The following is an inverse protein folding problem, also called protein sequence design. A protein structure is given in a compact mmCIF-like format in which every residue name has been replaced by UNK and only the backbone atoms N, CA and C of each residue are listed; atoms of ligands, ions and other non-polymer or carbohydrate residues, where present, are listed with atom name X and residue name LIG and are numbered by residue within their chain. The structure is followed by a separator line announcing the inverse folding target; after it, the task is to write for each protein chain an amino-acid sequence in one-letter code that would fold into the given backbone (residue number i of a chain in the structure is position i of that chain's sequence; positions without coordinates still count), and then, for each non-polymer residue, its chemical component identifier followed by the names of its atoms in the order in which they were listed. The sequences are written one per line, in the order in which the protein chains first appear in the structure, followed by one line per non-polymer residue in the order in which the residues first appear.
data_IF_404833755116
#
_entry.id   IF_404833755116
#
_cell.length_a   1.000
_cell.length_b   1.000
_cell.length_c   1.000
_cell.angle_alpha   90.00
_cell.angle_beta   90.00
_cell.angle_gamma   90.00
#
_symmetry.space_group_name_H-M   'P 1'
#
loop_
_entity.id
_entity.type
_entity.pdbx_description
1 polymer ?
#
# COMPACT_ATOMS: atom_id res chain seq x y z
N UNK A 1 -23.24 -80.89 -15.65
CA UNK A 1 -23.03 -79.56 -17.18
C UNK A 1 -23.82 -78.99 -16.42
N UNK A 2 -23.23 -77.44 -16.26
CA UNK A 2 -23.91 -76.32 -16.31
C UNK A 2 -24.27 -75.72 -17.76
N UNK A 3 -26.01 -75.02 -17.07
CA UNK A 3 -26.58 -73.56 -17.50
C UNK A 3 -27.02 -72.76 -16.37
N UNK A 4 -26.48 -72.17 -16.32
CA UNK A 4 -27.27 -70.70 -15.57
C UNK A 4 -28.25 -70.11 -15.76
N UNK A 5 -29.03 -69.48 -15.64
CA UNK A 5 -30.46 -68.66 -16.17
C UNK A 5 -29.50 -67.26 -15.95
N UNK A 6 -29.75 -66.34 -17.11
CA UNK A 6 -29.34 -64.46 -16.74
C UNK A 6 -30.08 -63.93 -15.91
N UNK A 7 -29.39 -62.86 -15.19
CA UNK A 7 -30.18 -62.04 -14.80
C UNK A 7 -30.59 -60.42 -15.23
N UNK A 8 -31.77 -60.15 -15.21
CA UNK A 8 -31.79 -58.95 -16.05
C UNK A 8 -30.78 -57.52 -15.45
N UNK A 9 -30.81 -56.69 -16.11
CA UNK A 9 -29.67 -55.60 -15.78
C UNK A 9 -30.40 -54.27 -15.72
N UNK A 10 -30.60 -53.97 -14.63
CA UNK A 10 -31.50 -52.60 -14.17
C UNK A 10 -30.25 -51.85 -14.20
N UNK A 11 -30.91 -50.96 -15.40
CA UNK A 11 -29.97 -48.93 -15.46
C UNK A 11 -30.39 -48.24 -14.27
N UNK A 12 -28.96 -48.11 -13.78
CA UNK A 12 -29.58 -47.33 -12.68
C UNK A 12 -28.88 -45.76 -12.98
N UNK A 13 -29.51 -45.03 -13.60
CA UNK A 13 -29.20 -43.81 -14.07
C UNK A 13 -28.52 -43.03 -12.64
N UNK A 14 -27.26 -42.97 -13.21
CA UNK A 14 -26.48 -41.96 -12.34
C UNK A 14 -26.80 -40.22 -12.49
N UNK A 15 -27.25 -39.96 -11.76
CA UNK A 15 -27.00 -38.37 -11.38
C UNK A 15 -25.88 -38.37 -11.24
N UNK A 16 -25.03 -37.40 -11.96
CA UNK A 16 -23.66 -36.98 -11.93
C UNK A 16 -24.00 -34.96 -11.09
N UNK A 17 -24.22 -35.27 -9.81
CA UNK A 17 -23.71 -34.24 -9.23
C UNK A 17 -22.46 -33.73 -9.90
N UNK A 18 -22.51 -32.58 -9.79
CA UNK A 18 -21.35 -31.62 -10.70
C UNK A 18 -20.97 -31.17 -9.20
N UNK A 19 -20.04 -31.78 -8.22
CA UNK A 19 -19.30 -31.31 -7.54
C UNK A 19 -18.40 -30.01 -7.49
N UNK A 20 -18.60 -29.08 -7.68
CA UNK A 20 -17.89 -27.38 -7.93
C UNK A 20 -16.51 -27.72 -7.20
N UNK A 21 -15.66 -28.86 -7.37
CA UNK A 21 -14.26 -28.78 -6.73
C UNK A 21 -13.94 -27.08 -6.52
N UNK A 22 -14.01 -26.27 -5.24
CA UNK A 22 -13.46 -25.26 -5.36
C UNK A 22 -12.17 -25.42 -5.56
N UNK A 23 -11.19 -24.69 -6.26
CA UNK A 23 -9.73 -25.20 -6.55
C UNK A 23 -8.91 -25.12 -5.21
N UNK A 24 -8.15 -26.34 -5.19
CA UNK A 24 -7.73 -26.43 -3.89
C UNK A 24 -6.68 -24.84 -3.61
N UNK A 25 -6.82 -24.50 -2.60
CA UNK A 25 -5.64 -22.95 -2.05
C UNK A 25 -4.63 -23.20 -2.63
N UNK A 26 -4.30 -22.22 -3.36
CA UNK A 26 -2.09 -22.59 -3.92
C UNK A 26 -2.10 -21.71 -2.67
N UNK A 27 -0.76 -22.53 -1.70
CA UNK A 27 -0.11 -22.23 -1.05
C UNK A 27 0.81 -21.59 -1.41
N UNK A 28 0.91 -19.97 -0.81
CA UNK A 28 1.48 -19.11 -0.97
C UNK A 28 3.35 -19.42 -1.51
N UNK A 29 3.73 -19.23 -2.33
CA UNK A 29 5.39 -19.61 -2.77
C UNK A 29 6.15 -19.32 -1.56
N UNK A 30 7.06 -20.45 -1.63
CA UNK A 30 8.13 -19.99 -0.58
C UNK A 30 8.88 -18.70 -0.25
N UNK A 31 9.15 -18.07 0.73
CA UNK A 31 9.61 -16.67 0.61
C UNK A 31 8.69 -15.94 1.51
N UNK A 32 7.36 -16.18 1.85
CA UNK A 32 6.53 -15.84 2.37
C UNK A 32 6.33 -16.02 4.08
N UNK A 33 7.37 -15.40 4.76
CA UNK A 33 7.37 -15.97 6.08
C UNK A 33 5.92 -15.44 6.84
N UNK A 34 4.91 -16.13 7.15
CA UNK A 34 3.48 -16.15 7.37
C UNK A 34 3.56 -15.67 8.75
N UNK A 35 2.27 -14.60 9.05
CA UNK A 35 2.52 -13.88 10.46
C UNK A 35 2.44 -14.57 11.17
N UNK A 36 2.90 -14.71 12.63
CA UNK A 36 3.28 -15.43 13.49
C UNK A 36 1.83 -15.35 15.12
N UNK A 37 0.91 -14.54 14.37
CA UNK A 37 -0.49 -14.73 15.03
C UNK A 37 -1.50 -14.97 14.59
N UNK A 38 -2.77 -15.60 15.62
CA UNK A 38 -3.35 -16.16 15.13
C UNK A 38 -4.38 -15.20 15.05
N UNK A 39 -4.80 -13.92 15.39
CA UNK A 39 -5.41 -13.36 15.43
C UNK A 39 -4.89 -11.71 15.33
N UNK A 40 -5.71 -10.51 14.83
CA UNK A 40 -4.86 -9.27 14.38
C UNK A 40 -4.82 -8.35 15.87
N UNK A 41 -5.63 -8.69 16.70
CA UNK A 41 -5.65 -8.19 17.92
C UNK A 41 -4.52 -8.65 18.89
N UNK A 42 -3.83 -9.47 18.70
CA UNK A 42 -3.32 -10.15 19.57
C UNK A 42 -1.76 -9.74 18.72
N UNK A 43 -1.48 -9.67 17.68
CA UNK A 43 -0.88 -9.07 16.70
C UNK A 43 -0.02 -7.59 17.25
N UNK A 44 -1.31 -6.66 17.41
CA UNK A 44 -1.20 -5.43 17.26
C UNK A 44 -0.68 -5.35 18.96
N UNK A 45 -1.47 -6.13 20.16
CA UNK A 45 -0.79 -5.86 21.05
C UNK A 45 0.57 -6.15 21.68
N UNK A 46 0.85 -7.30 20.76
CA UNK A 46 2.54 -7.80 20.70
C UNK A 46 3.24 -6.94 20.29
N UNK A 47 2.82 -5.96 19.28
CA UNK A 47 3.81 -4.99 18.53
C UNK A 47 3.72 -3.91 19.33
N UNK A 48 2.91 -3.70 19.93
CA UNK A 48 2.42 -2.09 21.11
C UNK A 48 3.50 -2.24 22.18
N UNK A 49 3.91 -3.34 22.55
CA UNK A 49 4.62 -3.93 23.87
C UNK A 49 6.23 -4.21 23.44
N UNK A 50 6.52 -4.39 21.74
CA UNK A 50 8.06 -4.49 21.78
C UNK A 50 8.47 -3.09 21.69
N UNK A 51 9.98 -3.83 22.37
CA UNK A 51 10.91 -2.73 22.69
C UNK A 51 11.78 -2.21 21.58
N UNK A 52 11.52 -0.59 21.03
CA UNK A 52 11.95 0.03 20.14
C UNK A 52 11.26 -0.06 18.77
N UNK A 53 9.85 -0.56 18.79
CA UNK A 53 9.03 -0.42 17.95
C UNK A 53 8.33 0.77 18.02
N UNK A 54 8.44 1.61 17.02
CA UNK A 54 7.85 3.12 17.01
C UNK A 54 6.27 2.82 16.13
N UNK A 55 5.30 3.44 16.65
CA UNK A 55 4.06 3.29 16.49
C UNK A 55 3.39 4.53 15.68
N UNK A 56 2.39 4.73 14.54
CA UNK A 56 1.65 5.65 13.78
C UNK A 56 0.39 5.02 13.57
N UNK A 57 -0.49 6.47 13.48
CA UNK A 57 -1.48 6.11 12.94
C UNK A 57 -2.65 6.65 14.05
N UNK A 58 -4.27 6.25 13.66
CA UNK A 58 -5.04 6.77 14.63
C UNK A 58 -5.88 5.40 14.37
N UNK A 59 -7.15 5.40 14.81
CA UNK A 59 -8.37 4.72 14.43
C UNK A 59 -9.16 4.63 13.47
N UNK A 60 -9.20 6.26 12.74
CA UNK A 60 -9.62 6.41 11.50
C UNK A 60 -9.03 6.00 10.50
N UNK A 61 -7.63 5.85 10.93
CA UNK A 61 -7.09 5.87 9.05
C UNK A 61 -6.09 4.43 9.84
N UNK A 62 -5.95 3.22 10.87
CA UNK A 62 -5.32 2.59 11.23
C UNK A 62 -4.02 2.96 11.30
N UNK A 63 -3.46 1.65 12.04
CA UNK A 63 -2.32 2.10 12.74
C UNK A 63 -0.96 1.16 11.62
N UNK A 64 -0.24 1.52 11.98
CA UNK A 64 1.57 1.13 11.16
C UNK A 64 2.30 0.88 12.29
N UNK A 65 3.27 -0.07 12.43
CA UNK A 65 4.03 -0.60 13.57
C UNK A 65 5.68 -0.30 12.35
N UNK A 66 7.03 0.17 13.16
CA UNK A 66 8.01 -0.02 12.51
C UNK A 66 8.80 -0.59 13.42
N UNK A 67 9.22 -1.95 13.05
CA UNK A 67 10.49 -2.56 14.25
C UNK A 67 11.76 -1.18 14.16
N UNK A 68 12.26 -2.27 15.25
CA UNK A 68 13.96 -1.55 15.88
C UNK A 68 14.90 -1.61 14.46
N UNK A 69 14.90 -2.75 13.22
CA UNK A 69 15.38 -3.45 12.59
C UNK A 69 15.48 -1.81 11.56
N UNK A 70 14.15 -1.29 11.15
CA UNK A 70 14.16 -0.46 10.37
C UNK A 70 13.41 -0.42 9.23
N UNK A 71 13.73 -2.34 9.00
CA UNK A 71 13.09 -3.00 7.34
C UNK A 71 11.85 -3.32 7.92
N UNK A 72 11.38 -3.77 9.06
CA UNK A 72 10.31 -4.51 9.27
C UNK A 72 8.82 -3.66 9.46
N UNK A 73 7.57 -3.85 8.75
CA UNK A 73 6.82 -2.90 9.41
C UNK A 73 5.72 -3.43 8.70
N UNK A 74 4.62 -2.92 10.06
CA UNK A 74 3.48 -3.62 10.01
C UNK A 74 2.18 -2.59 9.84
N UNK A 75 1.31 -2.87 9.12
CA UNK A 75 0.22 -2.32 8.86
C UNK A 75 -1.14 -2.43 9.28
N UNK A 76 -2.51 -2.36 9.82
CA UNK A 76 -3.03 -2.43 10.51
C UNK A 76 -4.29 -1.97 9.92
N UNK A 77 -5.37 -2.46 9.27
CA UNK A 77 -6.35 -1.78 8.93
C UNK A 77 -7.72 -0.99 9.43
N UNK A 78 -8.02 0.23 9.22
CA UNK A 78 -8.79 0.79 10.22
C UNK A 78 -10.15 -0.07 10.16
N UNK A 79 -10.73 0.17 11.39
CA UNK A 79 -12.39 -0.47 11.36
C UNK A 79 -13.53 0.48 10.41
N UNK A 80 -12.96 0.98 9.02
CA UNK A 80 -13.70 1.48 8.07
C UNK A 80 -13.28 1.11 6.70
N UNK A 81 -12.46 -0.02 6.96
CA UNK A 81 -11.22 -0.38 5.54
C UNK A 81 -12.23 -2.13 5.47
N UNK A 82 -12.45 -2.25 4.30
CA UNK A 82 -13.24 -3.37 3.84
C UNK A 82 -12.77 -4.74 4.27
N UNK A 83 -11.35 -4.56 4.75
CA UNK A 83 -10.75 -5.87 5.06
C UNK A 83 -10.69 -5.58 6.36
N UNK A 84 -11.19 -4.99 7.72
CA UNK A 84 -10.93 -4.93 8.83
C UNK A 84 -11.75 -6.35 8.99
N UNK A 85 -11.31 -6.75 10.22
CA UNK A 85 -9.54 -6.72 10.87
C UNK A 85 -9.00 -7.67 9.90
N UNK A 86 -7.64 -6.85 9.80
CA UNK A 86 -6.29 -7.55 8.56
C UNK A 86 -4.99 -6.51 8.99
N UNK A 87 -3.98 -7.14 9.37
CA UNK A 87 -2.67 -6.64 9.26
C UNK A 87 -1.47 -7.08 7.91
N UNK A 88 -1.21 -6.29 7.64
CA UNK A 88 0.03 -6.75 6.64
C UNK A 88 1.36 -6.49 7.27
N UNK A 89 2.08 -7.63 7.21
CA UNK A 89 2.98 -7.40 7.37
C UNK A 89 4.79 -7.11 6.35
N UNK A 90 5.35 -6.48 6.09
CA UNK A 90 6.64 -6.19 4.79
C UNK A 90 7.65 -5.93 5.36
N UNK A 91 8.33 -6.70 4.93
CA UNK A 91 9.81 -6.69 5.17
C UNK A 91 10.88 -5.75 3.90
N UNK A 92 11.33 -5.13 4.52
CA UNK A 92 11.81 -4.00 3.09
C UNK A 92 13.01 -4.95 2.84
N UNK A 93 13.25 -5.14 1.38
CA UNK A 93 14.44 -5.68 0.96
C UNK A 93 16.14 -4.97 1.27
N UNK A 94 17.36 -6.00 1.36
CA UNK A 94 18.46 -5.18 2.03
C UNK A 94 18.58 -4.42 1.05
N UNK A 95 18.78 -3.29 1.17
CA UNK A 95 19.73 -2.27 0.35
C UNK A 95 18.82 -1.46 -0.54
N UNK A 96 17.56 -1.81 -0.27
CA UNK A 96 16.27 -1.20 -1.15
C UNK A 96 16.58 -2.40 -2.28
N UNK A 97 17.13 -3.13 -3.04
CA UNK A 97 17.37 -3.79 -4.52
C UNK A 97 16.28 -5.01 -3.81
N UNK A 98 15.15 -5.30 -4.68
CA UNK A 98 14.55 -6.40 -4.98
C UNK A 98 13.24 -6.18 -4.14
N UNK A 99 12.76 -7.54 -4.34
CA UNK A 99 10.78 -7.66 -3.61
C UNK A 99 10.74 -7.82 -2.10
N UNK A 100 9.82 -6.62 -1.89
CA UNK A 100 9.63 -6.87 -0.37
C UNK A 100 8.72 -8.25 0.19
N UNK A 101 9.54 -8.35 1.22
CA UNK A 101 8.75 -9.79 1.58
C UNK A 101 7.80 -9.66 2.13
N UNK A 102 6.18 -9.96 1.80
CA UNK A 102 5.01 -9.35 2.58
C UNK A 102 4.22 -10.83 3.15
N UNK A 103 3.23 -10.40 4.44
CA UNK A 103 2.63 -11.62 4.84
C UNK A 103 1.70 -10.86 5.09
N UNK A 104 -0.09 -11.50 5.48
CA UNK A 104 -0.95 -11.22 5.52
C UNK A 104 -2.01 -11.86 6.71
N UNK A 105 -2.40 -11.41 7.43
CA UNK A 105 -2.97 -12.01 8.03
C UNK A 105 -4.85 -10.93 8.14
N UNK A 106 -5.95 -11.63 8.07
CA UNK A 106 -7.19 -11.75 7.63
C UNK A 106 -8.13 -12.37 8.55
N UNK A 107 -9.08 -11.70 9.63
CA UNK A 107 -10.20 -12.48 10.12
C UNK A 107 -11.30 -12.63 9.09
N UNK A 108 -11.64 -11.75 8.31
CA UNK A 108 -12.63 -11.68 7.05
C UNK A 108 -12.34 -12.35 6.10
N UNK A 109 -12.58 -13.12 5.35
CA UNK A 109 -12.80 -13.36 4.25
C UNK A 109 -13.36 -12.59 3.43
N UNK A 110 -12.84 -12.12 2.58
CA UNK A 110 -13.38 -10.65 1.51
C UNK A 110 -12.08 -9.97 0.43
N UNK A 111 -12.35 -10.13 -0.38
CA UNK A 111 -11.96 -9.77 -1.85
C UNK A 111 -10.70 -8.77 -1.33
N UNK A 112 -11.46 -7.95 -0.46
CA UNK A 112 -11.08 -6.52 -0.45
C UNK A 112 -9.75 -6.87 0.58
N UNK A 113 -9.28 -8.35 1.54
CA UNK A 113 -8.06 -8.76 1.99
C UNK A 113 -7.57 -9.44 1.08
N UNK A 114 -7.73 -10.17 -0.18
CA UNK A 114 -7.04 -10.75 -1.09
C UNK A 114 -6.27 -9.37 -2.03
N UNK A 115 -7.01 -8.11 -2.10
CA UNK A 115 -6.86 -7.22 -2.32
C UNK A 115 -5.21 -6.33 -1.93
N UNK A 116 -5.13 -6.70 -0.72
CA UNK A 116 -3.92 -5.76 0.61
C UNK A 116 -2.48 -6.31 -0.21
N UNK A 117 -2.53 -7.35 -0.31
CA UNK A 117 -1.20 -7.98 -0.82
C UNK A 117 -0.93 -7.15 -2.27
N UNK A 118 -2.07 -7.51 -3.04
CA UNK A 118 -1.43 -6.78 -4.70
C UNK A 118 -1.16 -5.25 -4.74
N UNK A 119 -1.83 -4.42 -3.94
CA UNK A 119 -1.47 -2.90 -3.10
C UNK A 119 -0.33 -2.80 -2.67
N UNK A 120 0.04 -3.87 -1.65
CA UNK A 120 1.24 -3.34 -1.00
C UNK A 120 2.59 -4.04 -1.92
N UNK A 121 2.00 -4.97 -3.01
CA UNK A 121 3.26 -5.56 -4.21
C UNK A 121 3.61 -4.05 -5.18
N UNK A 122 2.85 -2.95 -5.29
CA UNK A 122 3.00 -2.32 -6.22
C UNK A 122 3.71 -0.99 -5.65
N UNK A 123 4.02 -1.17 -4.03
CA UNK A 123 4.71 0.02 -3.49
C UNK A 123 6.50 -0.37 -3.11
N UNK A 124 6.74 -1.31 -4.02
CA UNK A 124 8.80 -1.20 -4.26
C UNK A 124 9.24 -0.04 -4.46
N UNK A 125 9.14 1.18 -3.23
CA UNK A 125 9.86 2.03 -3.85
C UNK A 125 10.01 3.00 -2.31
N UNK A 126 10.97 3.76 -2.05
CA UNK A 126 11.07 4.47 -0.52
C UNK A 126 9.85 5.72 -0.35
N UNK A 127 9.20 5.95 -1.28
CA UNK A 127 8.15 6.95 -1.30
C UNK A 127 6.53 6.60 -0.80
N UNK A 128 6.34 5.62 -0.70
CA UNK A 128 4.69 5.53 -1.01
C UNK A 128 4.24 4.60 0.26
N UNK A 129 4.79 4.97 1.71
CA UNK A 129 4.53 4.46 2.94
C UNK A 129 3.87 5.32 3.83
N UNK A 130 3.57 6.19 3.69
CA UNK A 130 2.60 7.17 4.41
C UNK A 130 1.29 7.48 4.05
N UNK A 131 0.92 6.40 2.90
CA UNK A 131 -0.82 6.68 2.28
C UNK A 131 -1.49 5.50 2.56
N UNK A 132 -0.99 4.37 3.17
CA UNK A 132 -1.73 3.47 3.11
C UNK A 132 -2.96 3.62 4.50
N UNK A 133 -2.12 4.38 5.22
CA UNK A 133 -2.85 5.02 6.47
C UNK A 133 -4.17 5.93 6.25
N UNK A 134 -4.26 7.28 5.57
CA UNK A 134 -5.14 7.63 5.60
C UNK A 134 -6.15 7.68 4.93
N UNK A 135 -5.97 6.70 3.74
CA UNK A 135 -6.91 5.75 2.40
C UNK A 135 -7.71 5.12 2.53
N UNK A 136 -8.56 4.99 3.66
CA UNK A 136 -9.48 3.67 4.37
C UNK A 136 -10.78 4.81 4.32
N UNK A 137 -11.33 5.44 3.17
CA UNK A 137 -12.32 6.14 2.89
C UNK A 137 -12.69 5.76 1.38
N UNK A 138 -13.28 5.17 0.57
CA UNK A 138 -13.20 4.35 -0.61
C UNK A 138 -12.90 5.41 -1.72
N UNK A 139 -12.07 5.39 -2.02
CA UNK A 139 -11.39 5.63 -3.68
C UNK A 139 -11.06 3.87 -3.91
N UNK A 140 -12.06 3.44 -5.42
CA UNK A 140 -11.67 2.76 -5.84
C UNK A 140 -9.83 3.05 -6.59
N UNK A 141 -8.95 1.55 -6.08
CA UNK A 141 -7.61 1.94 -6.52
C UNK A 141 -7.83 2.31 -8.51
N UNK A 142 -7.39 2.99 -8.39
CA UNK A 142 -7.34 3.64 -9.59
C UNK A 142 -5.39 2.70 -10.04
N UNK A 143 -5.29 1.84 -10.65
CA UNK A 143 -3.86 1.84 -10.70
C UNK A 143 -2.94 3.07 -11.97
N UNK A 144 -2.69 4.16 -10.97
CA UNK A 144 -2.25 5.24 -11.73
C UNK A 144 -0.76 4.42 -12.59
N UNK A 145 -0.65 4.89 -13.50
CA UNK A 145 0.30 4.49 -14.89
C UNK A 145 2.07 4.61 -14.28
N UNK A 146 2.97 3.19 -14.25
CA UNK A 146 4.30 3.16 -13.82
C UNK A 146 4.80 5.20 -14.10
N UNK A 147 5.87 5.44 -13.24
CA UNK A 147 6.32 6.54 -13.74
C UNK A 147 5.46 7.98 -13.21
N UNK A 148 3.73 7.64 -13.21
CA UNK A 148 3.26 9.09 -12.78
C UNK A 148 3.85 9.64 -11.41
N UNK A 149 4.13 8.80 -10.62
CA UNK A 149 4.66 9.91 -8.87
C UNK A 149 6.40 10.69 -9.72
N UNK A 150 6.23 10.10 -10.23
CA UNK A 150 7.78 10.54 -10.88
C UNK A 150 7.67 11.70 -11.59
N UNK A 151 7.05 11.70 -12.52
CA UNK A 151 6.20 12.99 -13.47
C UNK A 151 6.35 14.45 -12.59
N UNK A 152 5.50 13.94 -11.74
CA UNK A 152 4.86 14.89 -10.09
C UNK A 152 6.06 15.41 -9.73
N UNK A 153 7.04 14.52 -9.31
CA UNK A 153 8.10 15.03 -8.32
C UNK A 153 8.94 15.80 -9.42
N UNK A 154 8.85 15.48 -10.66
CA UNK A 154 9.76 16.23 -11.94
C UNK A 154 9.32 17.63 -11.75
N UNK A 155 7.48 17.58 -12.18
CA UNK A 155 7.13 18.96 -12.36
C UNK A 155 7.55 20.17 -11.04
N UNK A 156 7.59 19.53 -9.61
CA UNK A 156 7.90 20.29 -8.76
C UNK A 156 8.88 20.69 -8.68
N UNK A 157 10.17 19.61 -9.19
CA UNK A 157 12.04 19.84 -9.12
C UNK A 157 12.10 20.87 -9.90
N UNK A 158 11.58 20.96 -11.18
CA UNK A 158 11.36 22.17 -11.89
C UNK A 158 11.19 23.51 -11.63
N UNK A 159 11.02 23.37 -10.39
CA UNK A 159 10.41 25.15 -10.02
C UNK A 159 10.77 25.27 -8.84
N UNK A 160 11.76 24.17 -8.16
CA UNK A 160 12.71 23.74 -7.13
C UNK A 160 13.81 24.78 -7.41
N UNK A 161 14.68 25.59 -6.56
CA UNK A 161 15.99 26.27 -6.97
C UNK A 161 17.49 25.07 -7.04
N UNK A 162 17.57 25.23 -8.08
CA UNK A 162 18.98 24.31 -8.91
C UNK A 162 19.94 23.79 -7.47
N UNK A 163 20.24 25.00 -6.39
CA UNK A 163 21.05 25.37 -5.52
C UNK A 163 20.88 26.16 -4.42
N UNK A 164 21.35 25.60 -3.22
CA UNK A 164 21.28 26.18 -1.65
C UNK A 164 21.98 25.59 -1.13
N UNK A 165 22.58 26.29 -0.01
CA UNK A 165 23.10 25.51 1.13
C UNK A 165 22.08 24.80 2.59
N UNK A 166 21.75 24.04 1.48
CA UNK A 166 20.61 22.70 2.23
C UNK A 166 21.49 21.74 2.87
N UNK A 167 21.25 21.61 3.97
CA UNK A 167 21.79 20.36 4.41
C UNK A 167 21.04 18.51 3.68
N UNK A 168 22.37 17.99 3.62
CA UNK A 168 22.02 16.55 2.93
C UNK A 168 21.16 15.91 3.79
N UNK A 169 20.32 15.20 2.95
CA UNK A 169 19.29 14.41 3.47
C UNK A 169 18.03 14.74 3.75
N UNK A 170 17.78 16.01 4.33
CA UNK A 170 16.70 16.71 4.54
C UNK A 170 14.98 16.43 3.78
N UNK A 171 14.07 16.34 4.17
CA UNK A 171 12.98 16.38 3.21
C UNK A 171 11.81 17.17 3.95
N UNK A 172 10.71 17.49 3.29
CA UNK A 172 9.60 18.48 3.58
C UNK A 172 8.91 17.53 2.80
N UNK A 173 7.58 17.54 3.75
CA UNK A 173 6.23 16.46 2.90
C UNK A 173 5.25 17.84 2.53
N UNK A 174 4.07 17.59 1.52
CA UNK A 174 3.47 18.56 1.07
C UNK A 174 2.15 17.82 1.03
N UNK A 175 1.27 18.65 1.10
CA UNK A 175 -0.12 17.91 0.28
C UNK A 175 -0.72 18.86 -0.51
N UNK A 176 -1.24 18.10 -1.48
CA UNK A 176 -1.24 19.38 -3.04
C UNK A 176 -2.94 18.76 -3.23
N UNK A 177 -3.86 19.99 -3.08
CA UNK A 177 -5.00 19.30 -3.44
C UNK A 177 -5.48 20.00 -5.03
N UNK A 178 -5.66 18.91 -5.98
CA UNK A 178 -6.14 19.64 -7.63
C UNK A 178 -7.48 19.26 -8.13
N UNK A 179 -7.42 20.04 -9.23
CA UNK A 179 -9.03 19.30 -9.48
C UNK A 179 -8.69 18.74 -10.86
N UNK A 180 -10.09 17.50 -11.46
CA UNK A 180 -9.65 16.48 -12.30
C UNK A 180 -8.85 17.20 -14.12
N UNK A 181 -8.79 18.53 -13.88
CA UNK A 181 -7.36 18.97 -15.11
C UNK A 181 -5.97 18.92 -14.58
N UNK A 182 -5.66 18.53 -13.56
CA UNK A 182 -4.23 18.45 -12.76
C UNK A 182 -4.26 20.40 -12.34
N UNK A 183 -4.98 20.90 -12.28
CA UNK A 183 -4.61 22.59 -11.76
C UNK A 183 -4.40 22.13 -10.12
N UNK A 184 -3.82 22.93 -9.73
CA UNK A 184 -3.54 23.12 -8.00
C UNK A 184 -4.50 23.85 -7.57
N UNK A 185 -5.14 23.61 -6.65
CA UNK A 185 -6.57 24.37 -6.23
C UNK A 185 -5.98 24.54 -4.46
N UNK A 186 -4.78 23.86 -4.30
CA UNK A 186 -4.62 24.34 -2.57
C UNK A 186 -3.58 23.24 -2.10
N UNK A 187 -2.66 23.97 -1.27
CA UNK A 187 -1.58 22.94 -0.83
C UNK A 187 -1.25 23.38 0.63
N UNK A 188 -0.48 22.23 1.06
CA UNK A 188 -0.09 22.77 2.94
C UNK A 188 1.28 21.70 3.11
N UNK A 189 1.94 22.24 3.48
CA UNK A 189 3.15 22.03 4.01
C UNK A 189 2.47 20.43 5.83
N UNK A 190 2.99 19.74 5.33
CA UNK A 190 1.97 18.52 6.67
C UNK A 190 3.31 18.17 7.24
N UNK A 191 4.88 18.03 7.12
CA UNK A 191 6.01 17.51 7.77
C UNK A 191 6.86 18.60 7.44
N UNK A 192 7.54 19.52 8.35
CA UNK A 192 8.49 20.61 8.32
C UNK A 192 9.90 19.56 8.01
N UNK A 193 10.92 20.04 7.11
CA UNK A 193 12.17 19.30 7.09
C UNK A 193 13.13 20.10 8.57
N UNK A 194 12.59 21.28 9.68
CA UNK A 194 13.40 21.66 10.29
C UNK A 194 13.70 22.62 9.87
N UNK A 195 13.84 23.29 8.40
CA UNK A 195 14.50 24.53 7.81
C UNK A 195 13.57 24.79 7.28
N UNK A 196 13.44 26.27 7.73
CA UNK A 196 11.91 26.83 6.74
C UNK A 196 12.63 27.72 5.82
N UNK A 197 13.79 27.74 5.59
CA UNK A 197 14.46 28.23 3.84
C UNK A 197 14.51 27.28 2.56
N UNK A 198 14.11 25.81 3.41
CA UNK A 198 14.07 24.71 2.37
C UNK A 198 12.34 24.35 2.24
N UNK A 199 11.50 24.49 3.83
CA UNK A 199 10.03 24.11 3.60
C UNK A 199 9.57 25.20 2.39
N UNK A 200 10.01 26.62 2.49
CA UNK A 200 9.42 28.01 1.38
C UNK A 200 10.11 27.59 0.35
N UNK A 201 10.84 26.86 0.07
CA UNK A 201 11.35 26.82 -1.38
C UNK A 201 10.81 25.38 -2.00
N UNK A 202 10.02 24.49 -0.90
CA UNK A 202 9.27 23.52 -1.29
C UNK A 202 7.92 23.95 -1.55
N UNK A 203 7.01 25.34 -1.07
CA UNK A 203 6.07 25.30 -1.06
C UNK A 203 5.88 26.80 -2.24
N UNK A 204 7.18 27.04 -2.47
CA UNK A 204 6.80 28.12 -3.66
C UNK A 204 6.81 26.97 -4.96
N UNK A 205 7.70 25.97 -5.21
CA UNK A 205 8.06 25.38 -6.13
C UNK A 205 6.48 25.00 -6.48
N UNK A 206 5.29 24.25 -5.47
CA UNK A 206 4.10 23.96 -5.65
C UNK A 206 3.66 24.53 -6.46
N UNK A 207 4.02 26.18 -5.70
CA UNK A 207 2.83 27.20 -6.35
C UNK A 207 2.90 27.55 -7.96
N UNK A 208 4.41 27.77 -7.94
CA UNK A 208 4.77 27.66 -9.66
C UNK A 208 4.35 26.68 -10.41
N UNK A 209 4.01 25.12 -9.92
CA UNK A 209 3.86 24.30 -10.82
C UNK A 209 2.29 24.73 -11.50
N UNK A 210 1.37 25.21 -10.59
CA UNK A 210 0.25 25.73 -11.28
C UNK A 210 -0.88 24.37 -11.57
N UNK A 211 -0.68 23.37 -12.56
CA UNK A 211 -0.72 22.29 -13.21
C UNK A 211 -0.36 21.25 -13.18
N UNK A 212 -0.28 20.44 -12.54
CA UNK A 212 0.21 19.05 -12.63
C UNK A 212 0.14 18.22 -14.16
N UNK A 213 1.19 17.22 -14.21
CA UNK A 213 0.77 16.52 -15.29
C UNK A 213 -0.30 15.03 -15.07
N UNK A 214 -1.14 15.02 -16.15
CA UNK A 214 -1.98 14.23 -15.88
C UNK A 214 -1.41 12.52 -15.85
N UNK A 215 -2.19 11.90 -15.77
CA UNK A 215 -1.89 10.04 -15.37
C UNK A 215 -2.02 9.79 -17.40
N UNK A 216 -1.43 8.53 -17.31
CA UNK A 216 -1.82 8.21 -19.16
C UNK A 216 -2.96 8.00 -19.72
N UNK A 217 -3.94 8.06 -18.62
CA UNK A 217 -5.37 7.57 -19.10
C UNK A 217 -6.07 9.07 -18.78
N UNK A 218 -5.69 10.41 -18.72
CA UNK A 218 -5.83 11.70 -18.89
C UNK A 218 -6.67 12.31 -17.41
N UNK A 219 -6.44 11.28 -16.27
CA UNK A 219 -7.26 11.77 -15.24
C UNK A 219 -6.09 12.16 -13.91
N UNK A 220 -6.41 12.94 -13.01
CA UNK A 220 -5.55 13.47 -11.83
C UNK A 220 -6.43 12.98 -10.34
N UNK A 221 -5.31 12.70 -9.80
CA UNK A 221 -6.34 12.32 -8.11
C UNK A 221 -6.98 13.50 -7.63
N UNK A 222 -7.04 13.90 -6.91
CA UNK A 222 -7.93 14.87 -6.07
C UNK A 222 -6.89 15.15 -4.84
N UNK A 223 -6.11 14.86 -4.85
CA UNK A 223 -5.11 14.95 -3.68
C UNK A 223 -4.13 14.31 -3.59
N UNK A 224 -2.62 14.94 -3.41
CA UNK A 224 -1.26 13.90 -3.53
C UNK A 224 -0.54 14.39 -2.44
N UNK A 225 0.20 13.28 -1.89
CA UNK A 225 1.11 13.93 -0.61
C UNK A 225 2.30 13.39 -1.03
N UNK A 226 3.16 14.49 -0.67
CA UNK A 226 5.07 14.21 -1.86
C UNK A 226 6.17 14.69 -1.15
N UNK A 227 6.99 13.61 -0.82
CA UNK A 227 8.06 14.26 -0.03
C UNK A 227 9.32 14.99 -1.05
N UNK A 228 9.67 15.73 -0.99
CA UNK A 228 10.75 16.51 -1.34
C UNK A 228 11.92 16.88 -0.66
N UNK A 229 12.86 16.07 -1.35
CA UNK A 229 14.29 15.81 -0.73
C UNK A 229 15.29 16.80 -0.92
N UNK A 230 16.33 17.68 -0.61
CA UNK A 230 17.02 18.76 -0.51
C UNK A 230 17.96 18.19 -1.69
N UNK A 231 18.21 17.15 -2.09
CA UNK A 231 18.94 16.32 -2.98
C UNK A 231 18.12 15.49 -3.81
N UNK A 232 18.09 15.27 -5.38
CA UNK A 232 17.85 14.21 -5.90
C UNK A 232 18.26 13.09 -5.99
N UNK A 233 17.51 11.83 -5.17
CA UNK A 233 18.33 10.47 -5.57
C UNK A 233 17.86 9.85 -6.66
#
# INVERSE_FOLDING_TARGET
MKINPLPWVASVALLLCDVVVAAPWKEPAAGTQAIPYKRVSEAFKALKNLDGATMSGDEAQGYSFRQADGRTQWFFTSFKHAAHPAVVRRISPVNGQGRSEMAILCEKRSTACEKLLELFAGMDGPIMLKRVVGTLRAVPPRDWSSGYGSRLIDAFRANLPVSGDWPDDVFAEVEVDMDRTGRIVGYRLIKSSGIEAWDAAVLGSVEKTEVLPLDSDGTAPLRIVMALWSRPR
#
